data_IF_510895332006
#
_entry.id   IF_510895332006
#
_cell.length_a   1.000
_cell.length_b   1.000
_cell.length_c   1.000
_cell.angle_alpha   90.00
_cell.angle_beta   90.00
_cell.angle_gamma   90.00
#
_symmetry.space_group_name_H-M   'P 1'
#
loop_
_entity.id
_entity.type
_entity.pdbx_description
1 polymer ?
#
# COMPACT_ATOMS: atom_id res chain seq x y z
N UNK A 1 -6.58 8.87 -10.08
CA UNK A 1 -6.79 10.04 -10.95
C UNK A 1 -6.99 10.13 -12.24
N UNK A 2 -7.49 11.40 -12.71
CA UNK A 2 -7.93 11.92 -13.74
C UNK A 2 -6.57 12.52 -14.48
N UNK A 3 -5.67 12.63 -13.63
CA UNK A 3 -4.55 13.77 -14.06
C UNK A 3 -4.11 13.40 -15.18
N UNK A 4 -3.36 14.29 -16.17
CA UNK A 4 -3.26 14.13 -18.05
C UNK A 4 -1.43 13.61 -17.36
N UNK A 5 -0.53 12.73 -18.10
CA UNK A 5 0.69 12.59 -17.97
C UNK A 5 1.35 13.79 -18.21
N UNK A 6 1.82 14.71 -18.68
CA UNK A 6 2.10 16.03 -18.13
C UNK A 6 1.88 16.07 -16.69
N UNK A 7 0.79 16.39 -16.03
CA UNK A 7 0.10 16.69 -14.44
C UNK A 7 1.11 15.30 -13.81
N UNK A 8 1.02 14.65 -13.76
CA UNK A 8 1.85 13.80 -12.92
C UNK A 8 3.06 13.56 -13.14
N UNK A 9 3.98 14.03 -14.22
CA UNK A 9 4.91 14.04 -14.13
C UNK A 9 5.83 15.62 -13.41
N UNK A 10 4.92 16.23 -13.96
CA UNK A 10 5.24 17.74 -12.98
C UNK A 10 4.93 17.76 -11.26
N UNK A 11 4.29 16.77 -11.10
CA UNK A 11 3.94 16.38 -9.61
C UNK A 11 5.25 15.73 -8.97
N UNK A 12 5.73 15.13 -9.95
CA UNK A 12 6.81 13.97 -9.55
C UNK A 12 7.95 14.99 -9.40
N UNK A 13 8.44 15.75 -10.68
CA UNK A 13 9.35 16.85 -11.08
C UNK A 13 9.66 17.65 -9.34
N UNK A 14 8.53 18.48 -9.44
CA UNK A 14 8.17 19.11 -8.21
C UNK A 14 8.20 18.92 -6.86
N UNK A 15 8.01 17.58 -6.33
CA UNK A 15 8.08 16.81 -5.08
C UNK A 15 9.39 16.41 -5.19
N UNK A 16 10.42 16.30 -6.00
CA UNK A 16 11.96 15.50 -6.00
C UNK A 16 12.57 16.85 -6.30
N UNK A 17 12.42 17.61 -6.95
CA UNK A 17 12.87 19.12 -6.61
C UNK A 17 12.53 19.88 -5.04
N UNK A 18 11.71 19.06 -3.86
CA UNK A 18 11.55 19.95 -2.77
C UNK A 18 10.60 21.07 -2.91
N UNK A 19 9.97 21.13 -3.62
CA UNK A 19 9.29 22.49 -4.70
C UNK A 19 8.01 22.18 -3.88
N UNK A 20 7.35 20.77 -3.34
CA UNK A 20 6.26 20.57 -3.02
C UNK A 20 6.58 19.98 -1.68
N UNK A 21 6.52 19.87 -0.56
CA UNK A 21 6.39 18.82 0.78
C UNK A 21 5.71 17.44 0.57
N UNK A 22 4.83 17.32 0.35
CA UNK A 22 3.62 16.30 0.25
C UNK A 22 3.48 16.57 -1.10
N UNK A 23 3.28 14.65 -1.79
CA UNK A 23 2.71 13.90 -3.04
C UNK A 23 1.56 13.37 -2.64
N UNK A 24 0.18 13.40 -3.59
CA UNK A 24 -0.28 12.48 -2.74
C UNK A 24 -0.87 11.47 -4.10
N UNK A 25 -0.40 10.44 -4.31
CA UNK A 25 -0.38 9.00 -5.39
C UNK A 25 -1.70 8.20 -4.65
N UNK A 26 -1.93 7.54 -5.79
CA UNK A 26 -3.22 6.38 -5.89
C UNK A 26 -1.90 4.93 -5.21
N UNK A 27 -2.50 4.07 -4.91
CA UNK A 27 -1.45 2.73 -4.76
C UNK A 27 -1.33 2.20 -6.08
N UNK A 28 -2.08 2.24 -6.82
CA UNK A 28 -1.86 1.85 -8.61
C UNK A 28 -1.15 3.01 -9.06
N UNK A 29 -1.40 4.06 -8.92
CA UNK A 29 -0.39 4.67 -9.68
C UNK A 29 1.21 4.80 -9.16
N UNK A 30 1.29 4.39 -7.74
CA UNK A 30 2.82 4.15 -7.23
C UNK A 30 3.28 2.81 -7.14
N UNK A 31 2.19 1.97 -7.90
CA UNK A 31 3.37 0.38 -9.17
C UNK A 31 3.81 0.95 -10.00
N UNK A 32 3.54 2.09 -10.44
CA UNK A 32 4.54 2.28 -12.12
C UNK A 32 5.29 3.29 -12.27
N UNK A 33 6.67 2.48 -11.91
CA UNK A 33 8.19 3.05 -11.92
C UNK A 33 8.44 4.66 -11.31
N UNK A 34 7.72 4.86 -10.53
CA UNK A 34 7.46 6.36 -9.96
C UNK A 34 9.36 6.26 -9.17
N UNK A 35 10.07 7.34 -9.00
CA UNK A 35 11.52 7.65 -8.15
C UNK A 35 10.62 8.66 -7.12
N UNK A 36 10.61 8.30 -5.71
CA UNK A 36 10.21 9.01 -4.83
C UNK A 36 11.32 9.36 -3.49
N UNK A 37 12.44 9.43 -4.31
CA UNK A 37 13.58 9.79 -3.11
C UNK A 37 13.55 10.87 -2.11
N UNK A 38 13.13 11.48 -2.71
CA UNK A 38 13.23 13.26 -1.87
C UNK A 38 12.58 13.38 -0.48
N UNK A 39 11.44 12.01 -0.40
CA UNK A 39 11.14 11.93 0.90
C UNK A 39 11.58 10.35 1.35
N UNK A 40 11.68 10.35 3.07
CA UNK A 40 11.62 9.03 4.02
C UNK A 40 10.66 8.83 4.53
N UNK A 41 9.43 9.20 4.35
CA UNK A 41 8.11 9.30 5.02
C UNK A 41 7.58 8.64 4.14
N UNK A 42 7.02 7.14 4.14
CA UNK A 42 5.58 7.07 3.34
C UNK A 42 4.92 7.05 4.41
N UNK A 43 3.45 7.24 3.78
CA UNK A 43 2.32 7.40 4.76
C UNK A 43 0.54 6.77 3.84
N UNK A 44 0.73 5.54 4.23
CA UNK A 44 -0.43 4.50 3.36
C UNK A 44 -1.79 5.16 4.33
N UNK A 45 -2.66 6.17 4.01
CA UNK A 45 -4.14 6.56 4.32
C UNK A 45 -5.03 5.27 4.11
N UNK A 46 -4.68 4.40 3.19
CA UNK A 46 -5.58 3.62 2.66
C UNK A 46 -4.77 2.10 2.79
N UNK A 47 -4.73 1.10 3.26
CA UNK A 47 -4.28 -0.28 3.17
C UNK A 47 -4.37 -0.55 1.90
N UNK A 48 -3.48 -1.19 0.83
CA UNK A 48 -3.40 -1.74 -0.25
C UNK A 48 -3.86 -3.62 0.40
N UNK A 49 -4.20 -4.14 -0.95
CA UNK A 49 -5.05 -5.92 -0.44
C UNK A 49 -4.10 -6.96 -0.50
N UNK A 50 -2.76 -6.78 -0.61
CA UNK A 50 -1.63 -7.13 -0.64
C UNK A 50 -0.13 -7.19 -0.02
N UNK A 51 0.93 -7.64 0.38
CA UNK A 51 2.06 -7.36 1.02
C UNK A 51 2.64 -6.75 -0.38
N UNK A 52 2.54 -7.34 -1.17
CA UNK A 52 3.89 -6.74 -2.61
C UNK A 52 3.39 -5.53 -3.06
N UNK A 53 2.21 -4.88 -2.86
CA UNK A 53 1.89 -3.62 -3.00
C UNK A 53 2.04 -2.54 -2.06
N UNK A 54 2.14 -3.48 -1.13
CA UNK A 54 2.49 -2.28 0.21
C UNK A 54 4.06 -2.22 -0.29
N UNK A 55 5.23 -3.17 -0.41
CA UNK A 55 6.25 -3.11 -0.64
C UNK A 55 6.42 -2.45 -1.67
N UNK A 56 5.52 -2.63 -3.09
CA UNK A 56 5.79 -1.91 -4.28
C UNK A 56 6.41 -0.44 -3.88
N UNK A 57 5.09 -0.10 -2.88
CA UNK A 57 4.84 1.58 -2.47
C UNK A 57 6.19 2.00 -1.85
N UNK A 58 6.82 1.10 -1.16
CA UNK A 58 7.97 1.63 -0.10
C UNK A 58 9.02 1.34 -0.75
N UNK A 59 9.10 0.76 -2.40
CA UNK A 59 10.08 1.03 -2.75
C UNK A 59 10.46 1.95 -4.10
N UNK A 60 9.22 2.52 -3.88
CA UNK A 60 9.34 4.10 -3.95
C UNK A 60 9.94 5.40 -3.69
N UNK A 61 10.27 4.94 -2.58
CA UNK A 61 11.08 6.13 -1.71
C UNK A 61 12.33 5.19 -1.17
N UNK A 62 12.30 4.13 -1.33
CA UNK A 62 13.49 3.37 -0.46
C UNK A 62 14.17 2.97 -1.89
N UNK A 63 15.08 3.65 -2.46
CA UNK A 63 15.20 3.20 -4.06
C UNK A 63 16.84 3.91 -3.91
N UNK A 64 17.70 3.76 -5.11
CA UNK A 64 18.94 4.10 -5.54
C UNK A 64 18.68 5.72 -5.13
N UNK A 65 19.61 6.40 -4.27
CA UNK A 65 19.46 7.74 -4.50
C UNK A 65 19.21 8.13 -3.06
N UNK A 66 18.54 7.19 -1.92
CA UNK A 66 17.81 7.35 -0.85
C UNK A 66 18.80 7.57 0.00
N UNK A 67 19.01 8.74 0.77
CA UNK A 67 20.44 8.72 1.50
C UNK A 67 19.88 8.65 3.00
N UNK A 68 18.98 8.53 3.29
CA UNK A 68 17.98 8.12 4.73
C UNK A 68 17.04 7.22 5.01
N UNK A 69 16.88 6.89 6.52
CA UNK A 69 16.11 5.22 6.55
C UNK A 69 15.03 5.66 6.28
N UNK A 70 14.33 5.39 5.32
CA UNK A 70 12.50 5.06 4.89
C UNK A 70 11.31 4.87 6.44
N UNK A 71 10.78 5.50 6.32
CA UNK A 71 9.79 5.45 7.65
C UNK A 71 7.94 4.73 6.56
N UNK A 72 7.70 3.82 7.19
CA UNK A 72 6.05 3.67 6.13
C UNK A 72 5.76 3.90 7.54
N UNK A 73 4.26 4.53 7.63
CA UNK A 73 3.28 5.39 8.32
C UNK A 73 2.06 4.70 8.25
N UNK A 74 1.28 3.70 9.18
CA UNK A 74 0.11 3.29 8.33
C UNK A 74 -1.06 3.45 9.40
N UNK A 75 -2.31 4.08 8.58
CA UNK A 75 -2.94 4.85 9.40
C UNK A 75 -4.45 3.72 9.24
N UNK A 76 -4.82 3.65 10.61
CA UNK A 76 -5.90 2.73 11.03
C UNK A 76 -7.17 2.98 11.37
N UNK A 77 -8.13 3.28 11.51
CA UNK A 77 -9.33 4.22 12.04
C UNK A 77 -9.62 2.62 13.18
N UNK A 78 -9.78 3.14 14.28
CA UNK A 78 -9.98 2.69 15.61
C UNK A 78 -10.99 1.86 15.61
N UNK A 79 -11.58 0.66 15.72
CA UNK A 79 -12.83 -0.54 15.92
C UNK A 79 -13.23 -0.31 14.26
N UNK A 80 -12.56 -0.25 13.26
CA UNK A 80 -12.96 -0.36 11.86
C UNK A 80 -12.33 -1.28 11.50
N UNK A 81 -12.59 -1.85 9.87
CA UNK A 81 -11.96 -3.72 9.31
C UNK A 81 -10.42 -3.33 9.09
N UNK A 82 -9.90 -1.95 9.40
CA UNK A 82 -8.64 -2.30 8.90
C UNK A 82 -7.51 -2.72 9.78
N UNK A 83 -7.87 -3.27 11.50
CA UNK A 83 -7.26 -3.92 11.91
C UNK A 83 -6.54 -5.67 11.39
N UNK A 84 -8.11 -5.98 11.19
CA UNK A 84 -8.24 -7.39 10.29
C UNK A 84 -7.70 -7.76 8.97
N UNK A 85 -7.49 -6.48 8.71
CA UNK A 85 -7.36 -6.20 7.13
C UNK A 85 -5.67 -6.35 7.15
N UNK A 86 -4.90 -5.61 7.91
CA UNK A 86 -3.81 -5.17 8.45
C UNK A 86 -3.04 -6.60 8.68
N UNK A 87 -3.78 -7.23 9.92
CA UNK A 87 -3.36 -8.56 10.43
C UNK A 87 -3.07 -9.68 9.31
N UNK A 88 -4.35 -9.33 8.44
CA UNK A 88 -4.80 -10.64 6.94
C UNK A 88 -3.37 -10.38 6.21
N UNK A 89 -3.31 -9.31 6.15
CA UNK A 89 -1.93 -9.07 4.87
C UNK A 89 -0.75 -9.46 5.16
N UNK A 90 -0.65 -9.35 6.75
CA UNK A 90 0.86 -9.63 7.33
C UNK A 90 0.96 -10.98 7.61
N UNK A 91 -0.18 -11.90 7.86
CA UNK A 91 -0.16 -13.27 7.65
C UNK A 91 0.47 -13.76 6.41
N UNK A 92 -0.38 -13.22 5.75
CA UNK A 92 -0.34 -14.21 4.22
C UNK A 92 1.20 -13.43 3.79
N UNK A 93 1.96 -12.40 3.87
CA UNK A 93 2.82 -12.03 3.51
C UNK A 93 4.41 -13.02 3.56
N UNK A 94 4.05 -13.18 5.70
CA UNK A 94 4.95 -13.96 6.01
C UNK A 94 4.78 -15.71 5.66
N UNK A 95 3.92 -15.60 5.25
CA UNK A 95 3.44 -17.53 4.35
C UNK A 95 4.46 -17.47 2.75
N UNK A 96 4.19 -16.74 2.39
CA UNK A 96 4.41 -16.09 0.97
C UNK A 96 6.30 -16.00 0.78
N UNK A 97 6.66 -15.36 1.73
CA UNK A 97 8.48 -15.32 2.22
C UNK A 97 8.85 -16.49 2.35
N UNK A 98 7.88 -17.47 2.76
CA UNK A 98 8.61 -19.03 3.18
C UNK A 98 8.48 -20.03 1.69
N UNK A 99 7.30 -19.69 0.91
CA UNK A 99 7.40 -20.37 -0.17
C UNK A 99 7.87 -19.48 -1.55
N UNK A 100 8.96 -19.55 -1.76
CA UNK A 100 9.38 -19.06 -2.88
C UNK A 100 9.17 -19.47 -3.77
N UNK A 101 7.70 -18.91 -4.55
CA UNK A 101 7.16 -19.40 -5.83
C UNK A 101 6.23 -18.65 -6.24
N UNK A 102 6.58 -18.13 -6.98
CA UNK A 102 5.28 -17.45 -8.11
C UNK A 102 4.20 -18.09 -8.06
N UNK A 103 3.02 -17.76 -7.39
CA UNK A 103 1.06 -18.66 -7.88
C UNK A 103 0.31 -17.09 -7.87
N UNK A 104 0.06 -16.73 -8.74
CA UNK A 104 -1.37 -16.50 -8.72
C UNK A 104 -1.99 -15.73 -7.92
N UNK A 105 -1.68 -13.99 -8.51
CA UNK A 105 -2.28 -13.08 -7.32
C UNK A 105 -4.24 -12.92 -7.53
N UNK A 106 -4.76 -13.40 -8.97
CA UNK A 106 -6.08 -13.34 -9.14
C UNK A 106 -6.93 -14.42 -7.96
N UNK A 107 -6.35 -15.28 -8.15
CA UNK A 107 -7.26 -16.77 -7.20
C UNK A 107 -7.53 -16.15 -5.73
N UNK A 108 -6.01 -15.56 -5.10
CA UNK A 108 -6.06 -15.02 -3.69
C UNK A 108 -7.03 -13.93 -3.63
N UNK A 109 -7.11 -13.40 -3.89
CA UNK A 109 -7.81 -11.87 -3.98
C UNK A 109 -9.65 -12.30 -4.04
N UNK A 110 -9.94 -13.37 -4.59
CA UNK A 110 -11.57 -13.71 -4.67
C UNK A 110 -11.61 -14.31 -3.05
N UNK A 111 -10.58 -15.22 -2.48
CA UNK A 111 -10.87 -16.04 -1.35
C UNK A 111 -10.27 -14.80 -0.35
N UNK A 112 -9.80 -13.94 0.14
CA UNK A 112 -9.76 -12.69 0.12
C UNK A 112 -11.07 -12.03 0.71
N UNK A 113 -11.64 -12.01 -0.44
CA UNK A 113 -13.44 -11.05 -0.56
C UNK A 113 -14.33 -11.76 0.25
N UNK A 114 -14.59 -13.43 0.36
CA UNK A 114 -15.53 -14.20 1.12
C UNK A 114 -14.67 -14.06 2.53
N UNK A 115 -13.54 -14.08 2.98
CA UNK A 115 -13.00 -13.75 4.14
C UNK A 115 -13.39 -12.94 5.04
N UNK A 116 -13.19 -11.88 3.99
CA UNK A 116 -13.51 -10.36 4.57
C UNK A 116 -15.40 -10.16 5.04
N UNK A 117 -15.84 -11.12 4.16
CA UNK A 117 -17.50 -10.62 3.75
C UNK A 117 -18.06 -11.60 5.15
N UNK A 118 -17.68 -12.58 5.37
CA UNK A 118 -17.77 -13.87 6.44
C UNK A 118 -16.97 -12.85 8.08
N UNK A 119 -16.17 -12.13 8.31
CA UNK A 119 -15.76 -11.07 9.08
C UNK A 119 -16.70 -10.15 9.79
N UNK A 120 -16.93 -9.33 8.47
CA UNK A 120 -18.36 -8.40 8.38
C UNK A 120 -19.68 -8.84 8.93
N UNK A 121 -19.75 -10.04 8.32
CA UNK A 121 -21.02 -10.80 8.66
C UNK A 121 -21.16 -11.59 10.19
N UNK A 122 -19.90 -11.82 10.40
CA UNK A 122 -19.93 -12.49 12.25
C UNK A 122 -19.71 -11.21 13.05
N UNK A 123 -19.19 -10.10 12.95
CA UNK A 123 -18.85 -8.57 13.52
C UNK A 123 -20.39 -8.49 13.42
N UNK A 124 -20.92 -8.15 12.70
CA UNK A 124 -22.69 -7.25 12.83
C UNK A 124 -23.37 -8.45 13.50
N UNK A 125 -23.35 -9.56 13.54
CA UNK A 125 -24.15 -10.78 14.51
C UNK A 125 -23.82 -10.65 15.91
N UNK A 126 -22.52 -10.33 16.02
CA UNK A 126 -22.21 -10.20 17.85
C UNK A 126 -22.78 -8.82 18.64
N UNK A 127 -23.26 -7.94 17.92
CA UNK A 127 -23.52 -6.34 17.81
C UNK A 127 -24.88 -6.30 18.57
N UNK A 128 -25.60 -7.42 18.54
CA UNK A 128 -26.71 -7.33 19.49
C UNK A 128 -26.94 -7.99 21.08
#
# INVERSE_FOLDING_TARGET
GSDSQQQKQWAIDSFQARKKRIIICSIKAAGVGLTLTASSNVVFVELPWTMADLSQCECRAYRNGQKNAVTSWILMGSNTIDGYLYSLIMQKGSIASKVTGEQDSAIKDAAYFDELADLVLQNSLNKK
#
